data_IF_104004513255
#
_entry.id   IF_104004513255
#
_cell.length_a   1.000
_cell.length_b   1.000
_cell.length_c   1.000
_cell.angle_alpha   90.00
_cell.angle_beta   90.00
_cell.angle_gamma   90.00
#
_symmetry.space_group_name_H-M   'P 1'
#
loop_
_entity.id
_entity.type
_entity.pdbx_description
1 polymer ?
#
# COMPACT_ATOMS: atom_id res chain seq x y z
N UNK A 1 -5.55 10.92 -9.69
CA UNK A 1 -5.27 9.16 -9.16
C UNK A 1 -5.84 8.60 -8.07
N UNK A 2 -6.63 7.52 -8.30
CA UNK A 2 -7.24 7.13 -7.37
C UNK A 2 -6.95 6.17 -6.51
N UNK A 3 -5.66 6.31 -6.67
CA UNK A 3 -5.07 5.66 -5.16
C UNK A 3 -5.19 3.41 -5.58
N UNK A 4 -5.56 3.42 -6.69
CA UNK A 4 -5.49 1.94 -7.07
C UNK A 4 -4.49 1.65 -8.23
N UNK A 5 -4.43 0.03 -8.45
CA UNK A 5 -3.56 -0.46 -9.40
C UNK A 5 -3.82 -0.06 -10.66
N UNK A 6 -2.91 0.81 -11.46
CA UNK A 6 -2.63 1.20 -12.42
C UNK A 6 -3.72 2.66 -12.83
N UNK A 7 -3.23 3.04 -11.33
CA UNK A 7 -3.74 4.62 -11.26
C UNK A 7 -3.30 5.70 -10.11
N UNK A 8 -2.14 4.77 -9.70
CA UNK A 8 -2.15 5.53 -8.62
C UNK A 8 -0.16 6.57 -8.86
N UNK A 9 -0.24 8.03 -8.06
CA UNK A 9 0.91 8.67 -8.35
C UNK A 9 2.11 8.11 -7.93
N UNK A 10 3.21 8.93 -8.09
CA UNK A 10 4.68 9.31 -7.88
C UNK A 10 4.55 9.00 -6.46
N UNK A 11 3.62 9.48 -5.49
CA UNK A 11 3.81 9.49 -3.91
C UNK A 11 3.08 8.51 -3.42
N UNK A 12 2.12 8.19 -3.97
CA UNK A 12 1.14 6.83 -3.38
C UNK A 12 1.92 5.76 -4.16
N UNK A 13 3.08 5.42 -5.28
CA UNK A 13 3.55 4.05 -5.66
C UNK A 13 4.76 4.12 -4.70
N UNK A 14 5.53 5.57 -4.51
CA UNK A 14 6.39 5.57 -2.86
C UNK A 14 5.71 5.21 -1.78
N UNK A 15 4.46 5.10 -1.51
CA UNK A 15 4.03 5.03 0.36
C UNK A 15 4.22 3.72 -0.19
N UNK A 16 3.42 3.04 -0.92
CA UNK A 16 3.00 1.73 -1.64
C UNK A 16 4.95 0.67 -1.03
N UNK A 17 5.70 0.69 -1.89
CA UNK A 17 6.80 0.23 -2.00
C UNK A 17 7.14 0.64 -0.20
N UNK A 18 7.72 1.77 0.75
CA UNK A 18 7.54 2.23 1.64
C UNK A 18 6.93 1.02 2.81
N UNK A 19 6.11 0.69 2.56
CA UNK A 19 4.76 -0.05 3.11
C UNK A 19 5.46 -1.18 2.84
N UNK A 20 5.31 -1.62 1.55
CA UNK A 20 5.77 -3.06 1.76
C UNK A 20 6.72 -3.64 2.10
N UNK A 21 8.08 -2.67 2.21
CA UNK A 21 9.28 -2.90 3.33
C UNK A 21 8.81 -2.79 4.47
N UNK A 22 8.52 -2.10 5.36
CA UNK A 22 8.39 -1.83 6.47
C UNK A 22 7.55 -2.81 7.35
N UNK A 23 6.51 -3.80 6.81
CA UNK A 23 5.74 -5.25 6.72
C UNK A 23 6.14 -6.09 6.27
N UNK A 24 7.61 -6.36 5.41
CA UNK A 24 8.29 -7.79 4.86
C UNK A 24 8.03 -8.38 5.56
N UNK A 25 8.69 -8.24 7.35
CA UNK A 25 8.45 -9.39 8.68
C UNK A 25 7.26 -9.94 8.50
N UNK A 26 6.01 -9.31 8.50
CA UNK A 26 4.52 -10.09 8.69
C UNK A 26 3.98 -10.92 7.29
N UNK A 27 4.60 -9.73 5.82
CA UNK A 27 3.84 -10.28 4.90
C UNK A 27 3.61 -11.53 4.45
N UNK A 28 4.79 -12.79 4.78
CA UNK A 28 4.98 -14.46 4.67
C UNK A 28 2.95 -14.83 5.24
N UNK A 29 2.88 -14.24 6.56
CA UNK A 29 1.46 -14.57 7.26
C UNK A 29 0.48 -13.87 6.79
N UNK A 30 0.59 -13.07 5.64
CA UNK A 30 -1.06 -12.18 5.57
C UNK A 30 -1.48 -13.40 4.33
N UNK A 31 -3.02 -13.24 4.29
CA UNK A 31 -3.64 -14.12 3.17
C UNK A 31 -3.77 -13.77 2.21
N UNK A 32 -2.93 -12.45 1.82
CA UNK A 32 -2.33 -11.91 0.28
C UNK A 32 -1.39 -10.97 0.39
N UNK A 33 -0.37 -10.85 -0.52
CA UNK A 33 0.55 -9.61 -0.73
C UNK A 33 0.43 -9.00 -1.67
N UNK A 34 -0.55 -8.81 -2.59
CA UNK A 34 -0.94 -8.03 -3.76
C UNK A 34 -1.09 -6.64 -3.27
N UNK A 35 -0.67 -5.87 -4.53
CA UNK A 35 -1.16 -4.00 -4.43
C UNK A 35 -2.34 -3.95 -4.12
N UNK A 36 -3.24 -4.80 -4.35
CA UNK A 36 -4.73 -4.74 -4.73
C UNK A 36 -5.28 -4.63 -3.08
N UNK A 37 -4.39 -5.76 -1.68
CA UNK A 37 -4.92 -5.99 -0.80
C UNK A 37 -3.41 -4.70 -0.09
N UNK A 38 -2.68 -4.56 -0.49
CA UNK A 38 -1.51 -3.92 0.19
C UNK A 38 -2.21 -2.57 0.75
N UNK A 39 -3.00 -1.67 -0.74
CA UNK A 39 -3.28 -0.59 -0.78
C UNK A 39 -4.79 -0.55 -0.10
N UNK A 40 -5.39 -1.87 0.18
CA UNK A 40 -7.04 -1.26 0.94
C UNK A 40 -6.58 -0.53 2.03
N UNK A 41 -4.92 -0.98 3.29
CA UNK A 41 -4.89 -0.71 3.91
C UNK A 41 -4.37 0.93 3.78
N UNK A 42 -3.82 1.31 2.73
CA UNK A 42 -3.15 2.31 2.76
C UNK A 42 -4.36 3.77 2.56
N UNK A 43 -5.59 3.11 1.56
CA UNK A 43 -6.82 4.04 1.54
C UNK A 43 -7.43 4.22 2.95
N UNK A 44 -7.57 2.34 4.05
CA UNK A 44 -8.27 2.99 5.17
C UNK A 44 -7.99 3.67 6.23
N UNK A 45 -6.34 4.09 6.60
CA UNK A 45 -5.90 4.77 6.81
C UNK A 45 -5.70 6.21 6.66
N UNK A 46 -7.09 6.72 6.16
CA UNK A 46 -6.56 8.30 5.91
C UNK A 46 -6.68 9.47 6.57
N UNK A 47 -5.64 9.88 7.61
CA UNK A 47 -5.39 10.88 8.08
C UNK A 47 -4.60 11.16 7.42
N UNK A 48 -4.43 12.01 5.79
CA UNK A 48 -3.75 12.69 5.73
C UNK A 48 -2.27 11.82 5.07
N UNK A 49 -2.36 11.39 3.50
CA UNK A 49 -0.92 10.74 2.73
C UNK A 49 0.13 12.20 3.44
N UNK A 50 0.87 11.65 4.45
CA UNK A 50 2.34 12.15 5.47
C UNK A 50 2.82 13.11 4.49
#
# INVERSE_FOLDING_TARGET
>A
MSGRVGDLSPKQAEALAKFRENVKDVLPALPAQDDYFLLKWLRGNGRGWL
#
